data_IF_152210526150
#
_entry.id   IF_152210526150
#
_cell.length_a   1.000
_cell.length_b   1.000
_cell.length_c   1.000
_cell.angle_alpha   90.00
_cell.angle_beta   90.00
_cell.angle_gamma   90.00
#
_symmetry.space_group_name_H-M   'P 1'
#
loop_
_entity.id
_entity.type
_entity.pdbx_description
1 polymer ?
#
# COMPACT_ATOMS: atom_id res chain seq x y z
N UNK A 1 11.81 -3.74 -10.14
CA UNK A 1 11.77 -3.34 -8.78
C UNK A 1 11.61 -2.12 -7.89
N UNK A 2 13.53 -1.66 -7.62
CA UNK A 2 13.98 -1.09 -7.55
C UNK A 2 12.74 0.78 -7.36
N UNK A 3 12.67 1.20 -8.76
CA UNK A 3 11.76 2.04 -8.70
C UNK A 3 10.49 2.18 -8.14
N UNK A 4 9.71 1.26 -8.03
CA UNK A 4 8.81 1.13 -7.33
C UNK A 4 8.81 1.18 -5.45
N UNK A 5 9.88 0.51 -5.13
CA UNK A 5 10.55 0.55 -3.76
C UNK A 5 10.44 2.87 -3.43
N UNK A 6 11.76 3.27 -4.36
CA UNK A 6 11.49 4.30 -4.72
C UNK A 6 10.63 5.43 -4.25
N UNK A 7 9.51 5.04 -5.49
CA UNK A 7 8.33 5.66 -5.08
C UNK A 7 7.94 5.70 -4.01
N UNK A 8 7.15 4.42 -3.62
CA UNK A 8 6.49 4.31 -2.39
C UNK A 8 7.54 5.26 -1.21
N UNK A 9 8.39 4.98 -1.27
CA UNK A 9 9.21 5.70 0.24
C UNK A 9 9.28 7.40 -0.45
N UNK A 10 9.73 7.67 -1.17
CA UNK A 10 9.03 9.37 -1.77
C UNK A 10 8.17 9.68 -1.45
N UNK A 11 6.38 9.04 -1.91
CA UNK A 11 5.03 9.13 -1.65
C UNK A 11 5.09 8.78 0.15
N UNK A 12 5.65 8.00 0.65
CA UNK A 12 5.50 8.04 2.70
C UNK A 12 6.17 9.47 2.82
N UNK A 13 7.60 9.86 2.74
CA UNK A 13 8.02 11.03 2.83
C UNK A 13 7.40 12.25 2.73
N UNK A 14 7.04 12.47 1.58
CA UNK A 14 6.41 13.34 0.91
C UNK A 14 5.21 13.92 1.91
N UNK A 15 3.95 12.60 1.67
CA UNK A 15 3.27 12.64 2.39
C UNK A 15 3.13 12.62 4.05
N UNK A 16 4.20 12.10 4.73
CA UNK A 16 4.93 12.66 6.23
C UNK A 16 4.88 14.27 6.28
N UNK A 17 5.74 15.08 5.16
CA UNK A 17 6.46 16.25 5.53
C UNK A 17 5.07 17.17 5.11
N UNK A 18 4.06 16.56 4.18
CA UNK A 18 2.93 17.29 4.25
C UNK A 18 1.71 17.62 5.73
N UNK A 19 2.06 16.67 6.42
CA UNK A 19 1.24 16.37 7.65
C UNK A 19 2.14 16.94 8.72
N UNK A 20 3.40 17.18 8.69
CA UNK A 20 4.25 17.65 9.88
C UNK A 20 4.42 19.21 9.61
N UNK A 21 4.30 19.96 8.14
CA UNK A 21 4.55 20.89 7.93
C UNK A 21 3.79 22.20 7.59
N UNK A 22 2.23 21.19 7.92
CA UNK A 22 0.41 21.85 8.14
C UNK A 22 0.25 22.73 6.69
N UNK A 23 0.76 22.16 5.14
CA UNK A 23 0.30 22.51 4.02
C UNK A 23 -0.14 21.61 3.04
N UNK A 24 -0.55 20.46 4.01
CA UNK A 24 -1.64 19.15 3.48
C UNK A 24 -3.34 19.95 3.84
N UNK A 25 -3.13 20.86 4.12
CA UNK A 25 -4.71 21.79 3.96
C UNK A 25 -4.91 21.24 5.29
N UNK A 26 -6.19 21.89 5.93
CA UNK A 26 -6.87 21.63 7.14
C UNK A 26 -7.55 20.60 7.34
N UNK A 27 -7.63 19.61 6.33
CA UNK A 27 -8.34 18.28 6.29
C UNK A 27 -7.16 16.87 6.55
N UNK A 28 -6.03 17.55 6.70
CA UNK A 28 -4.82 16.80 7.00
C UNK A 28 -4.21 16.74 8.61
N UNK A 29 -4.94 15.67 9.01
CA UNK A 29 -4.65 15.26 10.32
C UNK A 29 -4.77 13.79 10.44
N UNK A 30 -3.59 13.47 11.48
CA UNK A 30 -3.22 11.67 12.21
C UNK A 30 -4.80 11.32 12.66
N UNK A 31 -5.64 12.24 13.25
CA UNK A 31 -6.89 12.08 13.77
C UNK A 31 -7.95 11.22 12.23
N UNK A 32 -7.69 11.67 11.40
CA UNK A 32 -8.31 11.10 10.65
C UNK A 32 -8.38 9.74 10.74
N UNK A 33 -7.39 9.06 10.90
CA UNK A 33 -7.10 6.94 11.46
C UNK A 33 -8.36 6.68 12.08
N UNK A 34 -8.79 7.55 12.49
CA UNK A 34 -10.28 6.84 13.51
C UNK A 34 -11.28 8.00 14.12
N UNK A 35 -10.98 9.26 13.49
CA UNK A 35 -12.16 10.20 13.73
C UNK A 35 -13.53 9.88 13.09
N UNK A 36 -13.41 9.13 12.03
CA UNK A 36 -14.34 9.03 10.79
C UNK A 36 -15.32 7.64 11.33
N UNK A 37 -15.81 7.19 12.38
CA UNK A 37 -16.31 6.74 12.74
C UNK A 37 -15.58 5.61 13.85
N UNK A 38 -14.76 5.67 14.16
CA UNK A 38 -13.32 4.94 14.85
C UNK A 38 -12.42 3.97 14.29
N UNK A 39 -11.83 2.66 14.54
CA UNK A 39 -10.86 2.14 13.87
C UNK A 39 -11.75 0.94 13.11
N UNK A 40 -12.75 0.67 13.69
CA UNK A 40 -13.91 -0.11 12.95
C UNK A 40 -15.06 0.14 12.46
N UNK A 41 -15.17 1.19 11.75
CA UNK A 41 -16.32 2.23 11.58
C UNK A 41 -17.74 1.42 10.80
N UNK A 42 -17.33 -0.38 10.40
CA UNK A 42 -18.02 -0.85 9.86
C UNK A 42 -18.73 -2.55 10.56
N UNK A 43 -17.77 -1.95 12.37
CA UNK A 43 -17.66 -3.22 13.07
C UNK A 43 -17.29 -4.51 12.54
N UNK A 44 -17.24 -5.32 13.73
CA UNK A 44 -16.82 -6.71 13.14
C UNK A 44 -16.85 -7.43 11.98
N UNK A 45 -18.70 -7.07 10.83
CA UNK A 45 -19.08 -7.50 10.13
C UNK A 45 -18.41 -6.91 8.64
N UNK A 46 -18.23 -5.53 8.77
CA UNK A 46 -17.10 -5.03 7.70
C UNK A 46 -15.61 -5.97 7.69
N UNK A 47 -15.16 -5.98 9.18
CA UNK A 47 -13.76 -6.78 9.21
C UNK A 47 -13.80 -7.90 8.03
N UNK A 48 -15.01 -8.88 9.19
CA UNK A 48 -15.45 -10.57 8.20
C UNK A 48 -15.68 -9.97 6.37
N UNK A 49 -16.25 -9.43 5.53
CA UNK A 49 -16.15 -9.17 4.77
C UNK A 49 -14.72 -8.82 3.49
N UNK A 50 -14.26 -7.80 4.62
CA UNK A 50 -12.98 -7.18 3.96
C UNK A 50 -12.01 -8.85 4.27
N UNK A 51 -11.75 -9.62 5.24
CA UNK A 51 -11.26 -10.37 5.24
C UNK A 51 -11.28 -11.40 3.86
N UNK A 52 -12.35 -11.58 3.41
CA UNK A 52 -12.62 -12.27 2.01
C UNK A 52 -11.97 -11.24 1.37
N UNK A 53 -11.97 -10.16 0.61
CA UNK A 53 -11.27 -9.72 -0.09
C UNK A 53 -9.73 -9.71 -0.02
N UNK A 54 -9.44 -9.54 1.00
CA UNK A 54 -8.00 -9.52 1.46
C UNK A 54 -7.28 -11.33 1.24
N UNK A 55 -8.10 -12.36 1.16
CA UNK A 55 -7.69 -13.89 0.92
C UNK A 55 -8.05 -13.61 -0.40
N UNK A 56 -8.83 -13.41 -1.46
CA UNK A 56 -8.65 -12.92 -2.67
C UNK A 56 -7.63 -12.22 -3.17
N UNK A 57 -7.36 -10.63 -2.63
CA UNK A 57 -6.79 -10.27 -3.01
C UNK A 57 -5.01 -10.78 -2.91
N UNK A 58 -4.57 -11.88 -1.80
CA UNK A 58 -3.16 -12.52 -1.65
C UNK A 58 -3.11 -13.66 -2.48
N UNK A 59 -3.87 -14.38 -3.10
CA UNK A 59 -4.19 -15.42 -4.46
C UNK A 59 -2.84 -15.37 -4.94
N UNK A 60 -1.46 -16.63 -5.04
CA UNK A 60 -0.55 -16.61 -5.32
C UNK A 60 0.59 -16.60 -4.22
N UNK A 61 0.22 -16.72 -3.37
CA UNK A 61 1.16 -17.36 -2.05
C UNK A 61 1.72 -18.57 -2.15
N UNK A 62 1.15 -19.22 -3.02
CA UNK A 62 1.14 -19.82 -2.90
C UNK A 62 2.38 -21.00 -3.73
N UNK A 63 3.02 -19.58 -4.81
CA UNK A 63 4.30 -20.17 -5.24
C UNK A 63 5.46 -20.17 -4.23
N UNK A 64 5.51 -19.63 -3.26
CA UNK A 64 6.15 -18.91 -1.69
C UNK A 64 6.31 -20.55 -1.63
N UNK A 65 5.52 -21.34 -1.31
CA UNK A 65 5.00 -22.60 -1.28
C UNK A 65 6.03 -23.61 -1.74
N UNK A 66 5.75 -23.50 -3.20
CA UNK A 66 6.59 -24.47 -4.14
C UNK A 66 8.32 -23.79 -4.42
N UNK A 67 8.18 -22.58 -4.71
CA UNK A 67 9.75 -22.27 -4.43
C UNK A 67 10.60 -22.62 -3.00
N UNK A 68 9.83 -22.32 -1.86
CA UNK A 68 10.47 -23.36 -0.66
C UNK A 68 11.10 -24.88 -0.85
N UNK A 69 10.40 -25.26 -1.79
CA UNK A 69 10.61 -26.79 -1.79
C UNK A 69 12.15 -26.72 -3.09
N UNK A 70 12.38 -25.82 -3.50
CA UNK A 70 13.17 -25.36 -4.21
C UNK A 70 14.24 -25.15 -4.17
N UNK A 71 14.30 -24.44 -2.66
CA UNK A 71 14.98 -23.47 -2.23
C UNK A 71 16.62 -24.19 -1.10
N UNK A 72 17.74 -23.54 -1.63
CA UNK A 72 18.75 -24.43 -0.92
C UNK A 72 18.70 -23.77 0.55
N UNK A 73 18.40 -24.71 1.24
CA UNK A 73 18.76 -24.74 2.53
C UNK A 73 17.51 -23.89 3.19
N UNK A 74 16.06 -24.53 3.30
CA UNK A 74 15.00 -23.68 3.33
C UNK A 74 14.48 -23.31 5.13
N UNK A 75 15.29 -24.29 5.70
CA UNK A 75 15.73 -23.92 7.07
C UNK A 75 16.07 -22.71 7.95
N UNK A 76 17.05 -22.54 6.84
CA UNK A 76 17.40 -20.64 6.95
C UNK A 76 17.23 -19.66 6.08
N UNK A 77 16.72 -20.01 4.89
CA UNK A 77 15.73 -19.23 3.77
C UNK A 77 14.88 -18.83 4.11
N UNK A 78 14.42 -19.82 4.05
CA UNK A 78 12.60 -19.31 4.54
C UNK A 78 12.48 -18.54 5.18
N UNK A 79 12.97 -18.67 6.75
CA UNK A 79 12.33 -17.93 7.72
C UNK A 79 12.57 -16.53 7.80
N UNK A 80 13.98 -16.26 6.81
CA UNK A 80 14.70 -15.15 6.36
C UNK A 80 13.90 -14.40 5.34
N UNK A 81 13.52 -15.18 4.23
CA UNK A 81 12.52 -14.29 3.27
C UNK A 81 11.34 -13.87 4.06
N UNK A 82 10.73 -14.55 4.81
CA UNK A 82 9.11 -14.52 5.35
C UNK A 82 9.65 -13.33 6.40
N UNK A 83 10.32 -13.53 6.80
CA UNK A 83 10.66 -11.40 7.58
C UNK A 83 11.12 -10.82 7.13
N UNK A 84 11.81 -10.63 6.23
CA UNK A 84 12.19 -9.76 5.23
C UNK A 84 10.46 -9.04 4.26
N UNK A 85 10.06 -10.39 3.83
CA UNK A 85 8.89 -9.67 3.43
C UNK A 85 7.66 -8.85 4.54
N UNK A 86 7.52 -9.20 5.83
CA UNK A 86 6.68 -8.76 6.39
C UNK A 86 7.45 -7.35 6.86
N UNK A 87 8.43 -7.30 6.98
CA UNK A 87 8.52 -6.00 6.96
C UNK A 87 8.29 -4.73 6.11
N UNK A 88 8.82 -5.92 5.08
CA UNK A 88 8.35 -4.15 3.67
C UNK A 88 6.95 -4.13 4.06
N UNK A 89 6.09 -5.42 4.04
CA UNK A 89 4.82 -5.05 3.88
C UNK A 89 4.04 -3.86 5.00
N UNK A 90 5.13 -4.23 6.52
CA UNK A 90 4.58 -3.00 7.26
C UNK A 90 5.26 -1.78 6.98
N UNK A 91 6.73 -1.37 6.15
CA UNK A 91 7.02 -0.19 5.45
C UNK A 91 5.85 0.27 4.57
N UNK A 92 5.80 -0.28 3.99
CA UNK A 92 5.32 -0.03 2.73
C UNK A 92 3.83 0.01 2.14
N UNK A 93 3.04 -0.88 2.84
CA UNK A 93 1.73 -1.06 3.13
C UNK A 93 1.15 -0.39 3.64
N UNK A 94 1.43 -0.77 4.98
CA UNK A 94 0.79 -0.18 6.12
C UNK A 94 1.38 1.35 6.73
N UNK A 95 2.78 1.67 6.45
CA UNK A 95 3.06 3.06 6.63
C UNK A 95 2.48 4.08 5.62
N UNK A 96 2.27 3.51 4.10
CA UNK A 96 1.57 4.48 3.01
C UNK A 96 0.31 4.43 3.00
N UNK A 97 -0.55 3.64 3.54
CA UNK A 97 -1.74 3.94 3.62
C UNK A 97 -2.20 4.99 5.63
N UNK A 98 -0.95 4.69 6.44
CA UNK A 98 -1.05 5.38 7.35
C UNK A 98 -1.26 6.98 7.20
N UNK A 99 -0.33 7.46 6.29
CA UNK A 99 -0.20 8.56 5.64
C UNK A 99 -1.18 9.40 5.07
N UNK A 100 -1.25 8.31 4.23
CA UNK A 100 -2.30 8.30 3.22
C UNK A 100 -3.70 9.37 3.74
N UNK A 101 -4.31 7.78 4.97
CA UNK A 101 -5.34 8.00 5.33
C UNK A 101 -5.49 9.22 6.62
N UNK A 102 -4.29 9.78 6.93
CA UNK A 102 -3.88 10.60 7.81
C UNK A 102 -4.41 12.27 6.69
N UNK A 103 -3.99 12.15 5.72
CA UNK A 103 -3.63 13.19 4.74
C UNK A 103 -5.62 13.70 4.27
N UNK A 104 -5.84 12.31 3.95
CA UNK A 104 -7.20 12.69 3.45
C UNK A 104 -7.98 11.72 3.98
N UNK A 105 -9.13 11.80 4.92
CA UNK A 105 -10.19 10.93 5.40
C UNK A 105 -10.81 9.74 4.31
N UNK A 106 -10.48 8.77 4.75
CA UNK A 106 -11.10 7.57 3.92
C UNK A 106 -12.39 7.66 2.98
N UNK A 107 -13.85 8.63 3.83
CA UNK A 107 -14.49 9.01 3.11
C UNK A 107 -14.75 9.79 2.26
N UNK A 108 -13.54 10.20 1.86
CA UNK A 108 -13.41 10.98 0.48
C UNK A 108 -12.63 9.96 -0.49
N UNK A 109 -12.44 9.02 -0.37
CA UNK A 109 -11.44 8.08 -1.23
C UNK A 109 -12.83 7.29 -2.01
N UNK A 110 -12.51 7.99 -3.40
CA UNK A 110 -13.69 7.40 -4.36
C UNK A 110 -12.76 6.03 -4.66
N UNK A 111 -14.01 5.05 -5.78
CA UNK A 111 -13.21 3.89 -6.33
C UNK A 111 -13.07 4.10 -7.45
N UNK A 112 -12.98 5.25 -8.08
CA UNK A 112 -12.90 5.40 -9.64
C UNK A 112 -11.49 5.87 -10.19
N UNK A 113 -10.73 6.11 -8.76
CA UNK A 113 -9.20 6.44 -9.10
C UNK A 113 -8.51 5.86 -8.30
N UNK A 114 -7.30 5.52 -8.57
CA UNK A 114 -6.34 5.36 -7.29
C UNK A 114 -6.11 6.07 -6.22
N UNK A 115 -6.40 5.67 -5.35
CA UNK A 115 -5.96 7.01 -3.86
C UNK A 115 -4.96 7.77 -3.44
N UNK A 116 -3.65 7.09 -3.95
CA UNK A 116 -2.54 7.48 -4.21
C UNK A 116 -2.15 8.32 -4.78
N UNK A 117 -2.90 8.48 -6.57
CA UNK A 117 -3.28 9.62 -7.35
C UNK A 117 -4.06 11.01 -6.79
N UNK A 118 -5.49 10.64 -6.51
CA UNK A 118 -6.50 11.06 -5.94
C UNK A 118 -5.76 12.49 -4.89
N UNK A 119 -5.54 11.39 -3.60
CA UNK A 119 -4.70 12.18 -2.64
C UNK A 119 -3.74 13.21 -3.29
N UNK A 120 -2.82 12.91 -3.86
CA UNK A 120 -1.63 14.16 -4.54
C UNK A 120 -2.29 15.14 -5.27
N UNK A 121 -3.22 15.16 -5.72
CA UNK A 121 -3.92 15.51 -6.84
C UNK A 121 -5.04 16.74 -6.08
N UNK A 122 -5.80 16.39 -4.72
CA UNK A 122 -6.24 16.98 -4.00
C UNK A 122 -5.33 17.67 -3.38
N UNK A 123 -3.98 17.92 -3.25
CA UNK A 123 -2.99 18.81 -2.66
C UNK A 123 -2.22 19.33 -3.53
N UNK A 124 -2.95 19.53 -4.79
CA UNK A 124 -2.56 20.19 -5.58
C UNK A 124 -1.11 20.18 -6.53
N UNK A 125 -0.89 18.90 -5.85
CA UNK A 125 1.01 18.19 -6.66
C UNK A 125 0.37 17.57 -7.88
N UNK A 126 0.29 18.19 -8.74
CA UNK A 126 -0.31 17.36 -9.82
C UNK A 126 0.93 16.52 -10.61
N UNK A 127 2.36 17.38 -10.25
CA UNK A 127 3.50 16.16 -10.48
C UNK A 127 3.77 15.33 -10.50
N UNK A 128 3.46 15.23 -8.48
CA UNK A 128 3.88 14.24 -8.08
C UNK A 128 2.67 13.10 -8.69
N UNK A 129 1.79 13.72 -8.38
CA UNK A 129 0.25 12.52 -8.91
C UNK A 129 0.36 11.47 -10.19
N UNK A 130 0.97 12.54 -11.42
CA UNK A 130 1.26 11.89 -12.40
C UNK A 130 2.77 10.99 -12.27
N UNK A 131 3.11 11.68 -11.66
CA UNK A 131 4.63 10.45 -11.42
C UNK A 131 4.18 8.90 -10.60
N UNK A 132 3.29 9.33 -9.88
CA UNK A 132 2.80 7.80 -9.41
C UNK A 132 2.11 7.16 -10.32
N UNK A 133 1.52 8.00 -11.20
CA UNK A 133 0.36 7.18 -11.54
C UNK A 133 1.23 6.17 -12.68
N UNK A 134 2.65 6.94 -13.32
CA UNK A 134 3.43 5.77 -14.10
C UNK A 134 3.86 5.09 -13.23
N UNK A 135 4.22 5.27 -12.30
CA UNK A 135 4.92 4.54 -11.48
C UNK A 135 3.71 3.21 -11.03
N UNK A 136 2.67 3.28 -10.67
CA UNK A 136 1.60 2.52 -10.68
C UNK A 136 1.44 1.35 -11.94
N UNK A 137 1.57 1.93 -12.60
CA UNK A 137 0.98 1.39 -14.09
C UNK A 137 2.54 0.39 -14.52
N UNK A 138 3.70 1.24 -14.22
CA UNK A 138 4.53 -0.09 -14.30
C UNK A 138 4.45 -1.04 -13.68
N UNK A 139 4.49 -0.62 -12.07
CA UNK A 139 4.03 -1.93 -11.11
C UNK A 139 3.46 -2.86 -11.42
N UNK A 140 2.01 -2.42 -11.84
CA UNK A 140 0.83 -3.39 -12.52
C UNK A 140 1.56 -4.76 -13.85
N UNK A 141 2.22 -3.96 -14.89
CA UNK A 141 2.85 -4.50 -15.37
C UNK A 141 4.27 -5.59 -14.83
N UNK A 142 4.82 -5.05 -14.14
CA UNK A 142 5.47 -6.27 -13.54
C UNK A 142 5.24 -7.16 -13.11
N UNK A 143 4.17 -6.97 -12.01
CA UNK A 143 3.58 -7.99 -11.45
C UNK A 143 3.28 -8.73 -12.57
N UNK A 144 2.26 -8.37 -14.04
CA UNK A 144 1.69 -9.41 -14.32
C UNK A 144 2.61 -10.40 -15.13
N UNK A 145 4.40 -9.73 -15.73
CA UNK A 145 4.88 -10.57 -16.24
C UNK A 145 5.45 -11.24 -15.26
N UNK A 146 5.45 -11.26 -14.08
CA UNK A 146 6.01 -12.45 -13.20
C UNK A 146 4.95 -13.05 -12.84
N UNK A 147 3.59 -13.26 -12.68
CA UNK A 147 2.43 -14.23 -13.11
C UNK A 147 2.25 -15.00 -14.27
N UNK A 148 2.75 -14.14 -15.29
CA UNK A 148 2.50 -15.47 -17.11
C UNK A 148 3.83 -16.14 -16.60
N UNK A 149 5.13 -15.60 -16.10
CA UNK A 149 6.40 -16.17 -16.04
C UNK A 149 5.72 -17.77 -14.87
N UNK A 150 5.32 -17.54 -14.20
CA UNK A 150 5.34 -18.47 -13.01
C UNK A 150 3.93 -19.17 -13.27
N UNK A 151 3.45 -19.25 -14.43
CA UNK A 151 2.03 -19.96 -14.91
C UNK A 151 2.40 -20.77 -15.87
#
# INVERSE_FOLDING_TARGET
AIIKVVAVVAMILSGGWLLFSGNGGPQATVRNLWDQGGFLPHGFYGLVMMMAIIMFSFGGLELVGITAAEADNPEQSIPKATNQVIYRILIFYVGSLAVLLSLLPWTRVTADTSPFVLIFHELGDTLVANALNVVVLTAALSVYNSCVYCN
#
